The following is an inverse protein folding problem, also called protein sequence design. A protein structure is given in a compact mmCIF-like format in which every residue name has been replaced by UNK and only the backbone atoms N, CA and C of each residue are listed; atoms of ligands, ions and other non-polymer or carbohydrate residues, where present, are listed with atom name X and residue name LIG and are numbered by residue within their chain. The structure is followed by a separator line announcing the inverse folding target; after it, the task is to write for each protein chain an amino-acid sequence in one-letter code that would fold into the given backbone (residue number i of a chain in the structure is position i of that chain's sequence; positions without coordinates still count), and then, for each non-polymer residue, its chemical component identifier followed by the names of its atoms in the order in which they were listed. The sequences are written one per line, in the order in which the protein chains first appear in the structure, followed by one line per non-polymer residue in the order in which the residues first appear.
data_IF_013347129652
#
_entry.id   IF_013347129652
#
_cell.length_a   1.000
_cell.length_b   1.000
_cell.length_c   1.000
_cell.angle_alpha   90.00
_cell.angle_beta   90.00
_cell.angle_gamma   90.00
#
_symmetry.space_group_name_H-M   'P 1'
#
loop_
_entity.id
_entity.type
_entity.pdbx_description
1 polymer ?
#
# COMPACT_ATOMS: atom_id res chain seq x y z
N UNK A 1 17.84 -18.93 2.58
CA UNK A 1 16.44 -18.61 3.10
C UNK A 1 15.40 -18.14 1.72
N UNK A 2 14.37 -18.87 1.60
CA UNK A 2 13.63 -18.10 0.70
C UNK A 2 12.96 -16.64 0.77
N UNK A 3 12.69 -16.20 -0.50
CA UNK A 3 13.05 -14.69 -0.83
C UNK A 3 11.60 -13.97 0.39
N UNK A 4 10.36 -14.34 0.49
CA UNK A 4 9.31 -14.45 0.88
C UNK A 4 9.48 -14.34 2.84
N UNK A 5 10.31 -15.17 3.42
CA UNK A 5 11.06 -15.27 4.62
C UNK A 5 11.61 -13.94 4.54
N UNK A 6 12.64 -14.04 3.95
CA UNK A 6 13.79 -12.94 3.94
C UNK A 6 12.68 -10.96 3.93
N UNK A 7 11.88 -11.12 3.55
CA UNK A 7 10.80 -10.31 2.69
C UNK A 7 10.07 -9.56 3.90
N UNK A 8 9.53 -11.18 4.45
CA UNK A 8 8.86 -10.98 6.09
C UNK A 8 9.63 -10.78 7.07
N UNK A 9 10.62 -10.83 7.09
CA UNK A 9 11.75 -10.42 8.27
C UNK A 9 11.71 -9.24 8.33
N UNK A 10 12.35 -8.45 6.94
CA UNK A 10 12.23 -7.53 6.93
C UNK A 10 10.93 -6.48 7.45
N UNK A 11 9.93 -6.28 6.54
CA UNK A 11 8.51 -6.17 7.00
C UNK A 11 8.60 -6.01 8.64
N UNK A 12 8.43 -7.22 9.28
CA UNK A 12 8.44 -7.45 10.59
C UNK A 12 9.29 -5.98 11.75
N UNK A 13 9.68 -5.62 10.88
CA UNK A 13 10.76 -4.89 11.65
C UNK A 13 10.59 -3.10 11.35
N UNK A 14 9.84 -3.15 10.10
CA UNK A 14 9.04 -1.81 9.87
C UNK A 14 7.89 -1.53 10.40
N UNK A 15 6.85 -2.68 10.62
CA UNK A 15 5.53 -2.64 10.50
C UNK A 15 5.16 -3.39 11.85
N UNK A 16 3.98 -2.81 12.53
CA UNK A 16 3.65 -3.19 13.20
C UNK A 16 2.66 -4.58 13.28
N UNK A 17 1.85 -4.86 12.50
CA UNK A 17 1.65 -6.86 11.91
C UNK A 17 1.57 -6.61 10.24
N UNK A 18 2.00 -8.05 10.12
CA UNK A 18 2.11 -8.35 8.86
C UNK A 18 1.16 -9.76 8.28
N UNK A 19 1.20 -10.06 7.30
CA UNK A 19 -0.01 -11.52 7.04
C UNK A 19 0.52 -11.58 5.49
N UNK A 20 0.57 -12.57 4.74
CA UNK A 20 0.63 -12.96 3.46
C UNK A 20 -1.05 -13.82 2.78
N UNK A 21 -1.18 -13.34 1.61
CA UNK A 21 -1.95 -13.38 0.78
C UNK A 21 -1.96 -14.13 -0.18
N UNK A 22 -2.32 -15.09 -0.75
CA UNK A 22 -1.78 -15.70 -2.30
C UNK A 22 -2.49 -14.57 -3.14
N UNK A 23 -2.04 -14.02 -4.32
CA UNK A 23 -2.71 -13.02 -5.26
C UNK A 23 -3.93 -13.89 -5.84
N UNK A 24 -3.85 -15.13 -6.07
CA UNK A 24 -5.20 -15.67 -6.46
C UNK A 24 -6.32 -15.91 -5.81
N UNK A 25 -6.17 -15.43 -4.58
CA UNK A 25 -6.98 -15.23 -3.35
C UNK A 25 -8.14 -13.97 -3.22
N UNK A 26 -7.66 -12.97 -4.14
CA UNK A 26 -7.60 -11.74 -3.79
C UNK A 26 -9.16 -11.41 -4.44
N UNK A 27 -10.17 -10.48 -4.16
CA UNK A 27 -11.06 -10.03 -4.46
C UNK A 27 -11.33 -8.94 -4.64
N UNK A 28 -11.72 -8.49 -5.76
CA UNK A 28 -12.29 -6.87 -6.27
C UNK A 28 -13.41 -6.65 -5.90
N UNK A 29 -13.46 -5.15 -5.45
CA UNK A 29 -15.20 -4.84 -5.59
C UNK A 29 -15.04 -3.41 -6.48
N UNK A 30 -16.14 -3.65 -7.52
CA UNK A 30 -16.56 -2.34 -8.26
C UNK A 30 -16.55 -0.93 -7.29
N UNK A 31 -17.59 -1.42 -6.41
CA UNK A 31 -18.52 -0.69 -5.55
C UNK A 31 -17.49 -0.10 -4.83
N UNK A 32 -15.93 -0.67 -4.64
CA UNK A 32 -15.13 1.01 -3.96
C UNK A 32 -14.52 2.03 -4.60
N UNK A 33 -14.32 1.61 -6.16
CA UNK A 33 -14.19 2.50 -7.11
C UNK A 33 -15.39 3.55 -7.11
N UNK A 34 -16.19 3.26 -6.88
CA UNK A 34 -17.98 4.02 -6.74
C UNK A 34 -17.83 5.00 -5.61
N UNK A 35 -17.13 4.11 -4.50
CA UNK A 35 -16.69 5.18 -3.40
C UNK A 35 -15.87 5.97 -3.88
N UNK A 36 -15.00 5.85 -4.25
CA UNK A 36 -13.66 6.46 -4.32
C UNK A 36 -14.40 7.98 -5.34
N UNK A 37 -15.41 7.29 -6.17
CA UNK A 37 -15.69 8.39 -7.00
C UNK A 37 -16.16 9.26 -6.51
N UNK A 38 -17.26 9.33 -5.04
CA UNK A 38 -18.18 10.04 -4.18
C UNK A 38 -16.69 10.98 -3.62
N UNK A 39 -15.31 11.21 -3.37
CA UNK A 39 -14.19 12.04 -3.42
C UNK A 39 -14.70 12.32 -1.74
N UNK A 40 -15.08 11.26 -1.04
CA UNK A 40 -14.99 11.77 0.41
C UNK A 40 -13.41 11.81 1.03
N UNK A 41 -12.92 11.25 0.83
CA UNK A 41 -11.48 11.45 0.96
C UNK A 41 -10.78 12.71 0.01
N UNK A 42 -11.16 13.39 -0.42
CA UNK A 42 -10.82 14.61 -0.90
C UNK A 42 -9.74 14.41 -2.42
N UNK A 43 -9.50 12.90 -2.81
CA UNK A 43 -8.27 12.71 -3.73
C UNK A 43 -8.55 11.95 -5.00
N UNK A 44 -9.35 11.77 -5.56
CA UNK A 44 -10.31 11.79 -6.50
C UNK A 44 -9.93 12.74 -7.49
N UNK A 45 -9.24 11.95 -8.98
CA UNK A 45 -9.49 13.18 -9.97
C UNK A 45 -7.67 13.90 -9.16
N UNK A 46 -7.29 14.06 -8.43
CA UNK A 46 -6.37 15.08 -7.81
C UNK A 46 -4.69 14.72 -7.39
N UNK A 47 -4.58 13.18 -7.51
CA UNK A 47 -3.24 12.47 -7.51
C UNK A 47 -3.09 11.27 -8.72
N UNK A 48 -1.19 11.21 -8.34
CA UNK A 48 -1.52 9.94 -9.58
C UNK A 48 -1.37 8.44 -8.70
N UNK A 49 -1.76 8.93 -7.19
CA UNK A 49 -1.79 7.65 -6.49
C UNK A 49 -3.23 7.21 -6.31
N UNK A 50 -4.14 8.22 -6.80
CA UNK A 50 -5.44 7.43 -6.53
C UNK A 50 -6.49 7.36 -8.08
N UNK A 51 -7.94 6.96 -8.18
CA UNK A 51 -8.66 7.15 -9.12
C UNK A 51 -8.56 8.50 -9.61
N UNK A 52 -8.85 8.48 -10.88
CA UNK A 52 -8.51 7.76 -12.28
C UNK A 52 -7.55 7.79 -13.05
N UNK A 53 -6.07 8.07 -11.92
CA UNK A 53 -4.62 7.96 -12.41
C UNK A 53 -4.56 6.83 -12.23
N UNK A 54 -4.74 6.26 -11.50
CA UNK A 54 -4.42 4.32 -11.37
C UNK A 54 -4.60 3.54 -11.99
N UNK A 55 -5.50 3.91 -13.30
CA UNK A 55 -6.15 3.41 -14.26
C UNK A 55 -7.47 2.57 -13.89
N UNK A 56 -8.11 1.82 -14.99
CA UNK A 56 -9.19 1.11 -14.47
C UNK A 56 -8.98 0.18 -13.88
N UNK A 57 -10.30 -0.63 -13.52
CA UNK A 57 -10.31 -1.93 -12.32
C UNK A 57 -9.35 -2.99 -13.12
N UNK A 58 -9.55 -3.29 -14.24
CA UNK A 58 -9.37 -4.48 -14.80
C UNK A 58 -7.75 -4.24 -15.46
N UNK A 59 -7.23 -2.91 -15.42
CA UNK A 59 -5.93 -2.88 -15.62
C UNK A 59 -4.88 -2.95 -13.97
N UNK A 60 -5.79 -2.59 -13.22
CA UNK A 60 -5.41 -2.88 -11.68
C UNK A 60 -5.42 -4.65 -11.34
N UNK A 61 -5.91 -4.98 -11.69
CA UNK A 61 -5.96 -6.61 -11.66
C UNK A 61 -4.94 -7.14 -12.70
N UNK A 62 -4.79 -6.86 -14.06
CA UNK A 62 -3.43 -6.99 -14.46
C UNK A 62 -2.14 -7.28 -13.84
N UNK A 63 -1.91 -5.81 -13.81
CA UNK A 63 -1.24 -5.31 -12.48
C UNK A 63 -0.59 -6.77 -11.00
N UNK A 64 -1.57 -6.85 -10.99
CA UNK A 64 -1.41 -7.85 -9.48
C UNK A 64 -1.54 -9.37 -9.85
N UNK A 65 -2.43 -9.57 -10.81
CA UNK A 65 -1.89 -10.70 -11.62
C UNK A 65 -0.45 -11.51 -11.60
N UNK A 66 0.56 -10.39 -11.94
CA UNK A 66 2.00 -10.56 -12.53
C UNK A 66 2.93 -11.28 -11.29
N UNK A 67 2.08 -10.82 -10.05
CA UNK A 67 2.76 -11.57 -8.65
C UNK A 67 1.38 -12.57 -8.54
N UNK A 68 2.37 -13.56 -7.43
CA UNK A 68 1.60 -14.89 -6.72
C UNK A 68 1.64 -14.60 -4.68
N UNK A 69 2.25 -13.83 -4.52
CA UNK A 69 1.97 -13.17 -3.39
C UNK A 69 1.79 -11.64 -2.60
N UNK A 70 0.86 -11.42 -1.98
CA UNK A 70 0.82 -10.13 -1.59
C UNK A 70 1.60 -10.00 0.00
N UNK A 71 2.21 -9.21 0.47
CA UNK A 71 2.36 -8.92 1.80
C UNK A 71 1.60 -8.36 2.59
N UNK A 72 0.21 -7.99 2.66
CA UNK A 72 -0.44 -7.11 4.08
C UNK A 72 0.39 -6.65 5.03
N UNK A 73 0.55 -5.25 5.35
CA UNK A 73 1.52 -4.55 6.49
C UNK A 73 0.75 -3.68 6.96
N UNK A 74 1.04 -3.06 8.36
CA UNK A 74 -0.06 -2.19 9.22
C UNK A 74 1.19 -1.71 10.35
N UNK A 75 0.69 -0.36 10.26
CA UNK A 75 0.96 0.44 11.53
C UNK A 75 -0.38 1.19 12.45
N UNK A 76 0.17 1.22 13.37
CA UNK A 76 -1.08 1.36 14.55
C UNK A 76 -0.78 2.54 15.22
N UNK A 77 -1.46 3.78 15.15
CA UNK A 77 -0.81 4.56 16.03
C UNK A 77 -1.97 5.13 16.96
N UNK A 78 -1.73 5.49 18.46
CA UNK A 78 -2.19 6.26 19.68
C UNK A 78 -2.89 7.66 19.20
N UNK A 79 -4.28 7.59 19.48
CA UNK A 79 -4.94 9.11 19.80
C UNK A 79 -4.77 9.50 20.87
N UNK A 80 -4.95 10.65 20.62
CA UNK A 80 -5.62 11.55 22.03
C UNK A 80 -7.07 10.79 22.47
N UNK A 81 -7.64 10.92 21.32
CA UNK A 81 -9.23 10.84 21.50
C UNK A 81 -9.59 10.02 20.14
N UNK A 82 -10.99 10.14 19.42
CA UNK A 82 -11.27 9.40 18.74
C UNK A 82 -11.78 10.77 17.61
N UNK A 83 -11.08 11.99 17.53
CA UNK A 83 -11.61 13.46 17.22
C UNK A 83 -9.58 13.56 17.09
N UNK A 84 -9.02 13.24 16.78
CA UNK A 84 -7.63 13.74 17.05
C UNK A 84 -7.02 13.77 15.38
N UNK A 85 -7.38 14.63 14.92
CA UNK A 85 -7.67 14.51 13.64
C UNK A 85 -6.05 15.16 12.99
N UNK A 86 -5.52 15.52 14.18
CA UNK A 86 -3.50 16.32 13.76
C UNK A 86 -2.76 14.61 14.26
N UNK A 87 -2.85 13.99 15.25
CA UNK A 87 -2.53 12.69 15.32
C UNK A 87 -2.68 11.36 14.16
N UNK A 88 -4.18 11.52 13.67
CA UNK A 88 -4.22 10.57 12.18
C UNK A 88 -3.68 10.97 11.12
N UNK A 89 -3.69 12.73 11.16
CA UNK A 89 -2.52 13.38 10.09
C UNK A 89 -1.11 12.83 10.16
N UNK A 90 -0.65 13.15 11.03
CA UNK A 90 0.69 12.64 11.63
C UNK A 90 1.15 10.95 11.78
N UNK A 91 -0.06 10.60 11.91
CA UNK A 91 0.71 9.01 11.76
C UNK A 91 0.68 8.51 9.94
N UNK A 92 -0.32 9.31 9.30
CA UNK A 92 -0.44 8.86 7.87
C UNK A 92 1.20 9.21 7.40
N UNK A 93 1.62 10.58 7.49
CA UNK A 93 2.28 11.09 7.05
C UNK A 93 3.80 9.96 7.73
N UNK A 94 3.97 9.93 8.74
CA UNK A 94 4.92 9.20 9.49
C UNK A 94 5.26 7.64 8.43
N UNK A 95 3.43 6.93 8.43
CA UNK A 95 3.28 5.77 7.86
C UNK A 95 3.75 5.74 6.50
N UNK A 96 3.71 6.98 5.71
CA UNK A 96 4.39 6.94 4.41
C UNK A 96 5.46 7.06 4.51
N UNK A 97 6.60 7.56 5.07
CA UNK A 97 8.24 7.30 5.03
C UNK A 97 8.72 6.12 5.50
N UNK A 98 7.70 5.54 6.59
CA UNK A 98 7.63 3.97 7.02
C UNK A 98 7.95 2.97 5.65
N UNK A 99 7.31 3.43 4.89
CA UNK A 99 6.81 2.70 3.35
C UNK A 99 8.03 2.97 2.68
N UNK A 100 8.57 4.45 2.44
CA UNK A 100 9.53 4.78 1.67
C UNK A 100 10.87 3.95 1.85
N UNK A 101 10.88 4.02 3.13
CA UNK A 101 12.30 3.55 3.64
C UNK A 101 12.12 1.64 3.62
N UNK A 102 11.12 1.06 3.89
CA UNK A 102 10.98 -0.46 3.16
C UNK A 102 11.02 -0.50 2.28
N UNK A 103 10.70 0.43 0.74
CA UNK A 103 11.17 0.55 0.09
C UNK A 103 12.34 0.17 -0.43
N UNK A 104 13.27 1.32 0.30
CA UNK A 104 14.66 1.11 -0.21
C UNK A 104 15.10 0.03 -0.02
N UNK A 105 15.06 -0.67 0.97
CA UNK A 105 15.58 -2.20 1.35
C UNK A 105 15.13 -3.40 0.87
N UNK A 106 13.84 -2.99 0.02
CA UNK A 106 13.34 -4.08 -0.39
C UNK A 106 13.89 -4.23 -1.98
N UNK A 107 13.98 -2.74 -2.10
CA UNK A 107 14.78 -2.61 -3.83
C UNK A 107 16.07 -3.74 -3.85
N UNK A 108 16.78 -3.44 -2.74
CA UNK A 108 17.87 -4.40 -2.82
C UNK A 108 17.55 -6.07 -2.90
N UNK A 109 17.02 -6.30 -2.87
CA UNK A 109 16.63 -7.73 -2.52
C UNK A 109 15.87 -8.35 -3.82
N UNK A 110 14.39 -7.51 -3.95
CA UNK A 110 13.81 -7.66 -5.34
C UNK A 110 14.05 -7.01 -5.98
N UNK A 111 13.75 -7.45 -7.56
CA UNK A 111 13.82 -6.92 -8.55
C UNK A 111 12.60 -6.75 -9.21
N UNK A 112 11.76 -7.11 -9.06
CA UNK A 112 10.22 -6.92 -9.44
C UNK A 112 9.46 -6.63 -8.17
N UNK A 113 8.94 -5.87 -8.28
CA UNK A 113 7.79 -5.96 -7.14
C UNK A 113 6.47 -4.40 -7.11
N UNK A 114 5.48 -5.12 -6.52
CA UNK A 114 4.13 -3.44 -6.72
C UNK A 114 4.44 -3.21 -4.98
N UNK A 115 4.59 -2.39 -5.07
CA UNK A 115 3.97 -1.33 -3.37
C UNK A 115 2.66 -0.36 -3.41
N UNK A 116 1.95 -0.70 -3.07
CA UNK A 116 0.64 -0.05 -2.43
C UNK A 116 0.76 0.36 -1.36
N UNK A 117 -0.08 1.41 -1.22
CA UNK A 117 -0.20 2.30 0.21
C UNK A 117 -1.55 2.49 0.55
N UNK A 118 -1.39 3.37 1.67
CA UNK A 118 -3.08 3.86 2.34
C UNK A 118 -3.28 4.96 1.12
N UNK A 119 -4.34 5.85 1.57
CA UNK A 119 -5.22 6.46 0.51
C UNK A 119 -4.62 7.97 0.25
N UNK A 120 -4.25 8.52 -0.52
CA UNK A 120 -3.78 10.05 -1.60
C UNK A 120 -2.04 9.65 -1.58
N UNK A 121 -1.67 10.65 -2.31
CA UNK A 121 0.08 11.13 -2.43
C UNK A 121 -0.06 12.34 -1.54
N UNK A 122 0.49 12.43 -0.38
CA UNK A 122 1.66 13.48 0.22
C UNK A 122 2.76 13.86 -0.03
N UNK A 123 2.89 13.48 -1.06
CA UNK A 123 4.71 13.82 -1.17
C UNK A 123 4.77 15.68 -1.92
N UNK A 124 4.05 15.82 -2.74
CA UNK A 124 3.90 17.09 -3.27
C UNK A 124 2.97 18.15 -2.62
N UNK A 125 2.88 19.40 -2.47
CA UNK A 125 2.34 20.24 -1.42
C UNK A 125 0.73 20.16 -2.86
N UNK A 126 1.40 20.00 -4.46
CA UNK A 126 0.21 19.84 -5.42
C UNK A 126 0.74 18.98 -6.08
N UNK A 127 -0.09 18.15 -6.40
CA UNK A 127 0.16 17.20 -7.48
C UNK A 127 0.56 17.60 -8.88
N UNK A 128 0.74 17.12 -9.69
CA UNK A 128 1.10 17.50 -11.42
C UNK A 128 0.02 16.95 -11.96
N UNK A 129 -0.56 15.82 -11.45
CA UNK A 129 -2.03 15.30 -11.68
C UNK A 129 -3.21 16.27 -12.07
N UNK A 130 -3.77 16.27 -13.45
CA UNK A 130 -3.34 15.58 -14.54
C UNK A 130 -2.15 16.09 -15.84
N UNK A 131 -1.76 17.42 -15.36
CA UNK A 131 -1.17 17.79 -16.31
C UNK A 131 -0.21 17.85 -16.70
N UNK A 132 0.85 17.10 -15.89
CA UNK A 132 2.28 16.48 -16.18
C UNK A 132 2.72 15.33 -15.65
N UNK A 133 3.74 14.50 -15.85
CA UNK A 133 3.91 13.54 -14.92
C UNK A 133 4.60 13.79 -13.44
N UNK A 134 4.07 12.84 -12.70
CA UNK A 134 4.77 12.28 -11.54
C UNK A 134 5.34 13.03 -11.11
N UNK A 135 6.20 13.78 -10.33
CA UNK A 135 7.83 14.21 -9.83
C UNK A 135 8.26 13.17 -9.24
N UNK A 136 7.92 11.93 -8.66
CA UNK A 136 8.57 11.13 -7.90
C UNK A 136 8.02 9.67 -8.08
N UNK A 137 7.92 9.57 -9.49
CA UNK A 137 7.82 8.23 -9.91
C UNK A 137 7.95 6.74 -9.14
N UNK A 138 9.38 6.96 -8.82
CA UNK A 138 9.56 5.50 -7.99
C UNK A 138 8.74 5.91 -6.91
N UNK A 139 8.51 6.74 -5.99
CA UNK A 139 8.12 6.73 -4.70
C UNK A 139 6.32 7.18 -4.85
N UNK A 140 5.92 6.49 -6.22
CA UNK A 140 3.96 6.45 -6.36
C UNK A 140 3.70 5.55 -5.70
N UNK A 141 3.41 5.37 -4.65
CA UNK A 141 2.36 4.48 -4.46
C UNK A 141 0.71 4.28 -4.45
N UNK A 142 0.18 3.38 -4.85
CA UNK A 142 -1.25 3.99 -5.17
C UNK A 142 -1.77 3.24 -4.23
N UNK A 143 -2.66 3.63 -4.39
CA UNK A 143 -3.96 3.41 -3.07
C UNK A 143 -4.54 1.99 -3.33
N UNK A 144 -4.63 1.01 -1.84
CA UNK A 144 -5.21 -0.13 -1.70
C UNK A 144 -6.76 -0.03 -2.39
N UNK A 145 -7.41 1.24 -1.93
CA UNK A 145 -8.81 1.45 -2.28
C UNK A 145 -8.65 1.47 -4.01
N UNK A 146 -7.33 2.12 -4.64
CA UNK A 146 -7.53 2.55 -5.53
C UNK A 146 -7.83 1.12 -6.92
N UNK A 147 -7.59 0.15 -6.28
CA UNK A 147 -7.29 -1.08 -6.87
C UNK A 147 -8.67 -2.02 -6.53
N UNK A 148 -9.56 -1.50 -6.13
CA UNK A 148 -10.41 -2.27 -5.42
C UNK A 148 -10.57 -2.71 -4.23
N UNK A 149 -9.46 -2.93 -3.65
CA UNK A 149 -10.19 -3.44 -2.55
C UNK A 149 -10.62 -3.22 -1.10
N UNK A 150 -11.30 -4.04 -0.36
CA UNK A 150 -11.34 -4.00 1.00
C UNK A 150 -10.78 -4.28 1.73
N UNK A 151 -9.75 -3.00 2.85
CA UNK A 151 -8.68 -2.93 3.48
C UNK A 151 -9.41 -4.13 4.54
N UNK A 152 -10.17 -3.81 5.11
CA UNK A 152 -11.07 -4.59 6.71
C UNK A 152 -10.62 -6.26 6.19
N UNK A 153 -11.22 -6.53 4.68
CA UNK A 153 -11.18 -8.17 4.51
C UNK A 153 -9.69 -8.61 3.67
N UNK A 154 -9.18 -8.03 3.19
CA UNK A 154 -7.63 -7.95 3.16
C UNK A 154 -6.87 -8.15 4.57
N UNK A 155 -7.58 -7.47 5.59
CA UNK A 155 -6.69 -7.92 6.52
C UNK A 155 -6.92 -8.95 7.75
N UNK A 156 -8.26 -9.27 7.37
CA UNK A 156 -9.20 -10.50 7.88
C UNK A 156 -8.10 -12.08 7.23
N UNK A 157 -8.08 -11.87 5.55
CA UNK A 157 -7.55 -12.55 5.06
C UNK A 157 -5.90 -12.84 4.92
N UNK A 158 -5.65 -11.99 5.54
CA UNK A 158 -4.03 -11.98 6.03
C UNK A 158 -3.49 -11.91 7.34
N UNK A 159 -4.37 -12.13 8.50
CA UNK A 159 -4.30 -13.07 10.11
C UNK A 159 -4.11 -11.43 10.43
N UNK A 160 -4.59 -10.47 10.04
CA UNK A 160 -3.82 -8.68 10.71
C UNK A 160 -5.03 -8.26 11.62
N UNK A 161 -4.87 -7.23 12.61
CA UNK A 161 -5.73 -6.35 12.57
C UNK A 161 -6.24 -5.01 12.11
N UNK A 162 -7.86 -5.25 11.70
CA UNK A 162 -8.34 -4.02 10.64
C UNK A 162 -8.11 -2.59 12.16
N UNK A 163 -8.72 -3.49 13.29
CA UNK A 163 -9.10 -2.09 14.07
C UNK A 163 -8.38 -2.50 15.75
N UNK A 164 -7.86 -1.91 16.20
CA UNK A 164 -6.74 -2.13 17.16
C UNK A 164 -7.47 -1.74 18.30
N UNK A 165 -8.34 -1.07 19.00
CA UNK A 165 -9.18 -0.80 19.28
C UNK A 165 -9.50 1.06 19.72
N UNK A 166 -9.54 1.25 20.71
CA UNK A 166 -10.62 2.74 21.08
C UNK A 166 -9.12 3.59 20.76
N UNK A 167 -9.37 5.01 20.61
CA UNK A 167 -8.27 5.96 20.16
C UNK A 167 -7.62 5.30 19.66
N UNK A 168 -7.18 4.70 18.63
CA UNK A 168 -6.30 4.36 17.39
C UNK A 168 -6.66 4.42 16.72
N UNK A 169 -5.44 4.92 15.30
CA UNK A 169 -5.65 4.84 14.01
C UNK A 169 -5.03 3.49 13.61
N UNK A 170 -5.00 2.89 12.49
CA UNK A 170 -4.16 2.10 11.59
C UNK A 170 -3.82 2.40 10.22
N UNK A 171 -2.80 2.42 9.75
CA UNK A 171 -2.84 2.93 8.32
C UNK A 171 -2.23 0.92 7.50
N UNK A 172 -2.20 0.79 6.20
CA UNK A 172 -2.54 -0.34 5.38
C UNK A 172 -1.60 0.35 4.15
N UNK A 173 -0.68 -0.64 4.03
CA UNK A 173 0.22 -1.16 2.86
C UNK A 173 0.09 -2.69 2.43
N UNK A 174 0.55 -2.70 1.00
CA UNK A 174 0.99 -4.06 0.63
C UNK A 174 1.74 -3.86 -0.43
N UNK A 175 3.16 -4.93 -0.47
CA UNK A 175 3.86 -5.16 -1.20
C UNK A 175 3.54 -6.87 -2.49
N UNK A 176 3.59 -6.61 -3.09
CA UNK A 176 2.94 -7.83 -3.93
C UNK A 176 4.91 -8.21 -4.43
N UNK A 177 5.04 -9.17 -4.79
CA UNK A 177 5.90 -10.30 -5.18
C UNK A 177 5.91 -11.38 -6.07
N UNK A 178 6.99 -11.97 -6.27
CA UNK A 178 6.84 -13.37 -6.90
C UNK A 178 7.77 -13.94 -5.53
N UNK A 179 7.82 -15.21 -5.50
CA UNK A 179 8.25 -15.68 -4.66
C UNK A 179 9.66 -16.35 -5.10
N UNK A 180 9.72 -16.54 -6.66
CA UNK A 180 10.57 -17.43 -7.19
C UNK A 180 11.47 -16.25 -7.65
N UNK A 181 11.31 -14.86 -7.29
CA UNK A 181 11.84 -13.84 -7.88
C UNK A 181 13.30 -13.64 -6.43
N UNK A 182 14.28 -13.79 -7.79
CA UNK A 182 15.80 -13.57 -6.72
C UNK A 182 16.17 -12.58 -7.27
N UNK A 183 17.03 -11.73 -6.95
CA UNK A 183 18.38 -11.31 -7.38
C UNK A 183 19.68 -11.97 -6.98
N UNK A 184 20.27 -12.93 -7.81
CA UNK A 184 21.00 -13.40 -8.37
C UNK A 184 22.34 -12.22 -8.49
N UNK A 185 23.02 -12.57 -7.25
CA UNK A 185 24.34 -11.52 -7.16
C UNK A 185 24.84 -11.71 -8.18
N UNK A 186 25.35 -10.60 -9.53
CA UNK A 186 25.74 -10.82 -10.55
C UNK A 186 27.07 -9.98 -9.70
N UNK A 187 28.17 -11.75 -9.20
CA UNK A 187 29.55 -11.53 -9.16
C UNK A 187 29.80 -11.58 -10.93
N UNK A 188 30.57 -9.84 -11.12
CA UNK A 188 31.13 -9.62 -12.07
C UNK A 188 32.17 -8.83 -11.47
#
# INVERSE_FOLDING_TARGET
MKILSKVTALAADHFFETGCIKTAELKYYPEVREICRGNVCRNYGKTWACPPAVGTLEECQVRVDNYDTMLLFSVKYDLEDSFDFEGMTSGMLDFKKQVDRFQEEIETILPHYLLLSNEGCKRCRTCTYPDAPCRFPRQLHHSLEGYGFIVSELATQAGIHYNNGANTVTYFGALLLNESDTREGSNT
#
